data_IF_762600454860
#
_entry.id   IF_762600454860
#
_cell.length_a   1.000
_cell.length_b   1.000
_cell.length_c   1.000
_cell.angle_alpha   90.00
_cell.angle_beta   90.00
_cell.angle_gamma   90.00
#
_symmetry.space_group_name_H-M   'P 1'
#
loop_
_entity.id
_entity.type
_entity.pdbx_description
1 polymer ?
#
# COMPACT_ATOMS: atom_id res chain seq x y z
N UNK A 1 9.78 -9.31 3.67
CA UNK A 1 8.75 -9.85 2.48
C UNK A 1 9.92 -9.29 1.02
N UNK A 2 10.49 -10.45 0.47
CA UNK A 2 10.99 -9.82 -0.53
C UNK A 2 9.91 -10.27 -2.02
N UNK A 3 10.61 -8.70 -2.62
CA UNK A 3 9.75 -8.75 -3.89
C UNK A 3 11.17 -8.46 -5.29
N UNK A 4 11.04 -8.76 -6.22
CA UNK A 4 11.27 -8.47 -7.50
C UNK A 4 11.39 -7.15 -7.68
N UNK A 5 12.36 -5.81 -7.92
CA UNK A 5 12.40 -4.66 -9.07
C UNK A 5 12.48 -4.53 -10.05
N UNK A 6 11.27 -4.36 -11.19
CA UNK A 6 10.85 -3.74 -12.03
C UNK A 6 11.59 -2.55 -12.70
N UNK A 7 12.23 -2.46 -13.77
CA UNK A 7 12.78 -1.06 -14.58
C UNK A 7 11.07 -0.50 -15.19
N UNK A 8 11.54 0.76 -15.35
CA UNK A 8 10.23 1.76 -16.10
C UNK A 8 9.92 1.00 -17.02
N UNK A 9 10.86 0.38 -17.62
CA UNK A 9 10.31 -0.64 -19.16
C UNK A 9 9.61 -1.87 -19.07
N UNK A 10 9.15 -2.16 -17.60
CA UNK A 10 8.75 -3.44 -17.34
C UNK A 10 9.74 -4.79 -17.12
N UNK A 11 11.16 -4.52 -17.40
CA UNK A 11 11.68 -5.85 -17.36
C UNK A 11 12.80 -5.52 -15.72
N UNK A 12 12.62 -7.20 -15.37
CA UNK A 12 13.16 -7.39 -14.27
C UNK A 12 14.75 -7.07 -14.13
N UNK A 13 14.89 -5.82 -12.75
CA UNK A 13 15.95 -5.60 -12.71
C UNK A 13 17.20 -5.94 -12.11
N UNK A 14 16.91 -7.59 -11.70
CA UNK A 14 17.68 -8.35 -11.39
C UNK A 14 18.43 -8.36 -9.69
N UNK A 15 17.56 -7.00 -9.08
CA UNK A 15 17.19 -7.01 -7.79
C UNK A 15 16.51 -6.99 -6.98
N UNK A 16 16.75 -7.51 -5.49
CA UNK A 16 15.53 -7.69 -4.53
C UNK A 16 15.43 -6.35 -3.54
N UNK A 17 13.96 -5.92 -3.13
CA UNK A 17 13.62 -5.37 -2.49
C UNK A 17 12.90 -6.17 -0.90
N UNK A 18 13.85 -5.93 0.02
CA UNK A 18 13.01 -6.59 1.25
C UNK A 18 12.67 -5.08 1.96
N UNK A 19 10.75 -5.65 2.02
CA UNK A 19 9.64 -4.88 2.53
C UNK A 19 10.00 -5.29 3.87
N UNK A 20 9.72 -4.35 5.41
CA UNK A 20 8.66 -4.69 6.41
C UNK A 20 7.67 -5.18 6.72
N UNK A 21 8.00 -6.46 7.13
CA UNK A 21 6.98 -7.34 7.65
C UNK A 21 5.48 -6.79 7.96
N UNK A 22 6.23 -5.70 9.09
CA UNK A 22 5.22 -4.99 9.97
C UNK A 22 4.24 -4.02 9.14
N UNK A 23 4.48 -3.88 7.90
CA UNK A 23 3.79 -2.36 7.52
C UNK A 23 2.68 -3.43 6.11
N UNK A 24 3.97 -4.28 5.22
CA UNK A 24 3.55 -4.65 4.54
C UNK A 24 2.47 -6.18 4.36
N UNK A 25 2.71 -6.89 5.80
CA UNK A 25 2.91 -8.43 5.77
C UNK A 25 1.61 -8.20 7.15
N UNK A 26 1.08 -7.36 7.15
CA UNK A 26 -0.29 -7.30 8.45
C UNK A 26 -1.66 -7.89 7.97
N UNK A 27 -2.55 -8.62 8.38
CA UNK A 27 -3.64 -8.95 8.01
C UNK A 27 -4.40 -7.72 8.14
N UNK A 28 -4.95 -6.71 6.86
CA UNK A 28 -5.90 -5.74 6.95
C UNK A 28 -7.17 -5.83 7.89
N UNK A 29 -7.10 -4.62 8.37
CA UNK A 29 -8.28 -4.08 9.08
C UNK A 29 -9.65 -3.53 8.31
N UNK A 30 -10.40 -4.17 7.77
CA UNK A 30 -11.20 -3.84 6.96
C UNK A 30 -12.27 -2.23 7.51
N UNK A 31 -12.83 -2.62 8.73
CA UNK A 31 -13.25 -1.72 9.62
C UNK A 31 -12.49 -0.42 9.08
N UNK A 32 -10.80 -0.66 9.80
CA UNK A 32 -10.54 1.03 10.01
C UNK A 32 -10.39 1.62 8.38
N UNK A 33 -9.86 0.59 7.71
CA UNK A 33 -9.88 0.99 6.37
C UNK A 33 -11.21 1.68 5.77
N UNK A 34 -12.04 1.09 6.00
CA UNK A 34 -13.65 2.06 5.43
C UNK A 34 -13.80 3.18 6.44
N UNK A 35 -13.27 3.42 7.93
CA UNK A 35 -13.59 4.93 8.75
C UNK A 35 -12.58 5.56 8.10
N UNK A 36 -11.42 5.24 7.37
CA UNK A 36 -10.41 6.20 7.00
C UNK A 36 -10.73 6.91 5.44
N UNK A 37 -11.64 5.65 4.74
CA UNK A 37 -12.14 5.92 3.63
C UNK A 37 -13.31 7.44 3.61
N UNK A 38 -14.09 6.62 4.19
CA UNK A 38 -15.43 7.86 4.76
C UNK A 38 -14.84 9.36 5.22
N UNK A 39 -13.65 9.14 6.39
CA UNK A 39 -12.96 10.46 6.57
C UNK A 39 -12.49 11.19 5.82
N UNK A 40 -12.08 10.34 5.04
CA UNK A 40 -11.19 11.88 3.93
C UNK A 40 -12.37 12.06 2.97
N UNK A 41 -13.63 11.05 2.55
CA UNK A 41 -14.55 11.30 1.58
C UNK A 41 -15.49 12.77 2.75
N UNK A 42 -15.56 12.62 3.92
CA UNK A 42 -15.88 13.46 4.43
C UNK A 42 -15.32 14.67 4.48
N UNK A 43 -14.15 14.87 4.58
CA UNK A 43 -13.42 16.04 4.47
C UNK A 43 -13.50 16.58 3.35
N UNK A 44 -13.50 16.53 2.68
CA UNK A 44 -13.97 16.91 0.94
C UNK A 44 -15.35 17.93 0.14
N UNK A 45 -16.25 17.41 1.64
CA UNK A 45 -17.25 18.26 1.60
C UNK A 45 -17.19 20.13 2.04
N UNK A 46 -18.34 20.62 1.41
CA UNK A 46 -17.70 21.47 1.48
C UNK A 46 -19.01 22.26 2.10
N UNK A 47 -19.93 21.98 2.51
CA UNK A 47 -20.70 22.34 3.29
C UNK A 47 -22.27 21.39 2.82
#
# INVERSE_FOLDING_TARGET
MQLPVYSEDGTEAGREADLSETVFGIEPNEHVVWLDVRRIQAAERQG
#
